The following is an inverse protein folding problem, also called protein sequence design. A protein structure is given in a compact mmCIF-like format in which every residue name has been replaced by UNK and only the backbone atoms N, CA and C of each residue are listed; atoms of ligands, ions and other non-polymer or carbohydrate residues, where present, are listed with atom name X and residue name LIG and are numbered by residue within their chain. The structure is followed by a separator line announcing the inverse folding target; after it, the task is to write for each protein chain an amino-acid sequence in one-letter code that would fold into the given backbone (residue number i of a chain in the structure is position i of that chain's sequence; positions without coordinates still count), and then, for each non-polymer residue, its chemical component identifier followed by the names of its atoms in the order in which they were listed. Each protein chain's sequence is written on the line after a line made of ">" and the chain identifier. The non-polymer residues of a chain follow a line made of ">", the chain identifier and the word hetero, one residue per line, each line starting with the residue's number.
data_IF_009070238203
#
_entry.id   IF_009070238203
#
_cell.length_a   1.000
_cell.length_b   1.000
_cell.length_c   1.000
_cell.angle_alpha   90.00
_cell.angle_beta   90.00
_cell.angle_gamma   90.00
#
_symmetry.space_group_name_H-M   'P 1'
#
loop_
_entity.id
_entity.type
_entity.pdbx_description
1 polymer ?
#
# COMPACT_ATOMS: atom_id res chain seq x y z
N UNK A 1 8.73 2.28 -15.72
CA UNK A 1 9.41 1.73 -14.94
C UNK A 1 10.46 1.47 -15.68
N UNK A 2 11.93 1.99 -15.43
CA UNK A 2 13.55 1.67 -16.02
C UNK A 2 13.76 0.13 -15.85
N UNK A 3 12.94 -0.59 -14.17
CA UNK A 3 13.17 -2.02 -14.22
C UNK A 3 12.59 -2.78 -14.87
N UNK A 4 11.34 -2.69 -15.38
CA UNK A 4 10.47 -3.93 -15.75
C UNK A 4 9.96 -3.40 -17.49
N UNK A 5 9.74 -4.15 -18.56
CA UNK A 5 9.16 -3.92 -19.62
C UNK A 5 8.07 -4.82 -20.06
N UNK A 6 7.20 -4.49 -20.81
CA UNK A 6 6.04 -5.50 -21.55
C UNK A 6 6.38 -6.22 -22.19
N UNK A 7 7.10 -8.00 -22.08
CA UNK A 7 7.07 -9.20 -22.90
C UNK A 7 6.50 -9.34 -23.90
N UNK A 8 4.99 -8.91 -23.43
CA UNK A 8 4.23 -9.34 -24.87
C UNK A 8 3.49 -8.38 -25.73
N UNK A 9 2.80 -8.21 -26.37
CA UNK A 9 1.82 -6.78 -26.72
C UNK A 9 0.61 -7.40 -25.74
N UNK A 10 0.86 -6.08 -24.75
CA UNK A 10 -0.48 -6.08 -23.85
C UNK A 10 -1.18 -4.66 -24.43
N UNK A 11 -1.94 -3.98 -25.03
CA UNK A 11 -2.39 -3.03 -25.16
C UNK A 11 -2.35 -1.68 -24.45
N UNK A 12 -3.17 -1.86 -23.14
CA UNK A 12 -2.93 -0.56 -22.16
C UNK A 12 -1.79 -1.03 -21.58
N UNK A 13 -1.30 -1.72 -21.34
CA UNK A 13 0.27 -1.74 -20.65
C UNK A 13 1.40 -1.17 -21.67
N UNK A 14 1.17 -1.37 -22.79
CA UNK A 14 1.95 -0.88 -23.90
C UNK A 14 1.55 0.79 -23.69
N UNK A 15 0.64 1.27 -23.75
CA UNK A 15 -0.22 2.54 -23.59
C UNK A 15 0.43 3.30 -22.30
N UNK A 16 0.55 2.62 -21.54
CA UNK A 16 1.12 3.12 -19.64
C UNK A 16 2.66 3.61 -20.07
N UNK A 17 3.34 2.80 -20.61
CA UNK A 17 4.81 2.70 -20.46
C UNK A 17 5.27 3.52 -21.77
N UNK A 18 4.07 3.66 -23.00
CA UNK A 18 4.39 4.79 -24.06
C UNK A 18 3.78 6.20 -23.63
N UNK A 19 3.22 6.21 -22.42
CA UNK A 19 2.35 7.79 -21.91
C UNK A 19 1.63 8.26 -22.92
N UNK A 20 0.80 7.11 -23.57
CA UNK A 20 0.00 6.82 -24.50
C UNK A 20 -1.76 6.82 -24.04
N UNK A 21 -1.80 6.73 -22.83
CA UNK A 21 -3.25 7.03 -22.22
C UNK A 21 -4.29 8.16 -22.44
N UNK A 22 -5.37 7.70 -22.67
CA UNK A 22 -6.37 8.14 -22.61
C UNK A 22 -7.87 8.46 -21.65
N UNK A 23 -8.90 9.21 -21.87
CA UNK A 23 -9.70 8.73 -21.29
C UNK A 23 -10.68 7.73 -22.02
N UNK A 24 -10.33 7.64 -22.90
CA UNK A 24 -11.09 6.08 -23.67
C UNK A 24 -10.51 4.97 -24.07
N UNK A 25 -9.21 4.75 -23.45
CA UNK A 25 -8.07 3.06 -23.56
C UNK A 25 -7.43 3.32 -22.04
N UNK A 26 -8.07 3.80 -21.05
CA UNK A 26 -7.96 3.83 -19.66
C UNK A 26 -8.57 3.34 -18.34
N UNK A 27 -8.89 1.80 -18.90
CA UNK A 27 -9.40 1.04 -18.14
C UNK A 27 -9.29 0.49 -17.06
N UNK A 28 -7.50 0.01 -17.06
CA UNK A 28 -6.97 0.05 -16.07
C UNK A 28 -6.58 0.74 -14.86
N UNK A 29 -6.28 1.82 -15.40
CA UNK A 29 -6.14 3.32 -14.32
C UNK A 29 -7.70 3.66 -14.11
N UNK A 30 -8.75 3.93 -14.43
CA UNK A 30 -9.69 3.86 -14.40
C UNK A 30 -10.50 2.84 -13.37
N UNK A 31 -10.69 1.49 -13.33
CA UNK A 31 -10.65 0.38 -12.28
C UNK A 31 -9.77 0.68 -11.25
N UNK A 32 -8.48 1.06 -11.18
CA UNK A 32 -7.60 1.34 -10.12
C UNK A 32 -8.46 2.63 -9.75
N UNK A 33 -8.23 3.31 -10.28
CA UNK A 33 -9.49 4.69 -9.52
C UNK A 33 -10.55 3.86 -8.62
N UNK A 34 -11.30 3.66 -9.33
CA UNK A 34 -12.63 3.15 -8.95
C UNK A 34 -12.00 2.08 -7.91
N UNK A 35 -11.54 0.97 -7.24
CA UNK A 35 -11.61 0.35 -6.66
C UNK A 35 -10.48 0.90 -5.20
N UNK A 36 -10.08 1.52 -5.20
CA UNK A 36 -9.42 2.35 -4.42
C UNK A 36 -10.50 3.45 -3.64
N UNK A 37 -11.36 4.10 -4.53
CA UNK A 37 -12.39 5.06 -3.70
C UNK A 37 -13.41 3.76 -3.12
N UNK A 38 -13.60 2.34 -3.75
CA UNK A 38 -14.46 1.58 -2.78
C UNK A 38 -13.33 1.39 -1.50
N UNK A 39 -12.28 0.86 -1.37
CA UNK A 39 -12.03 0.77 -0.38
C UNK A 39 -11.98 1.87 0.69
N UNK A 40 -12.11 3.60 0.22
CA UNK A 40 -12.28 4.14 0.93
C UNK A 40 -13.77 4.42 1.35
N UNK A 41 -14.56 4.50 0.86
CA UNK A 41 -16.01 4.37 1.14
C UNK A 41 -16.30 2.84 1.88
N UNK A 42 -15.90 2.10 1.91
CA UNK A 42 -16.14 1.04 2.85
C UNK A 42 -15.24 1.46 4.50
N UNK A 43 -13.97 1.95 3.95
CA UNK A 43 -13.46 2.12 5.58
C UNK A 43 -14.04 3.14 5.69
N UNK A 44 -14.57 4.77 5.71
CA UNK A 44 -15.85 5.65 5.67
C UNK A 44 -16.62 5.08 6.87
N UNK A 45 -17.29 4.12 6.27
CA UNK A 45 -18.51 3.35 6.73
C UNK A 45 -18.17 2.61 8.16
N UNK A 46 -17.01 2.12 8.60
CA UNK A 46 -16.37 1.37 9.51
C UNK A 46 -16.34 2.58 10.40
N UNK A 47 -15.64 3.91 10.16
CA UNK A 47 -14.75 4.60 10.97
C UNK A 47 -16.02 5.38 11.47
N UNK A 48 -17.37 5.25 11.00
CA UNK A 48 -18.69 6.47 11.39
C UNK A 48 -19.00 5.37 12.08
N UNK A 49 -19.41 3.97 11.70
CA UNK A 49 -21.01 3.26 11.68
C UNK A 49 -20.21 2.20 13.35
N UNK A 50 -19.06 1.55 13.42
CA UNK A 50 -18.46 0.87 14.47
C UNK A 50 -18.31 1.43 15.71
N UNK A 51 -18.13 2.49 16.08
CA UNK A 51 -18.14 3.47 17.34
C UNK A 51 -19.67 3.40 17.93
N UNK A 52 -20.54 3.59 17.01
CA UNK A 52 -22.30 3.12 17.88
C UNK A 52 -22.24 2.21 18.12
N UNK A 53 -21.75 0.92 17.73
CA UNK A 53 -22.10 -0.45 17.80
C UNK A 53 -22.26 -1.29 19.13
N UNK A 54 -23.07 -1.54 19.45
CA UNK A 54 -23.09 -2.26 21.05
C UNK A 54 -21.95 -3.41 20.72
N UNK A 55 -20.65 -3.16 20.61
CA UNK A 55 -19.84 -4.10 20.39
C UNK A 55 -18.67 -3.99 21.31
N UNK A 56 -17.84 -4.91 21.47
CA UNK A 56 -17.04 -5.27 22.24
C UNK A 56 -15.76 -3.86 21.84
N UNK A 57 -15.07 -3.36 22.58
CA UNK A 57 -14.48 -1.56 22.84
C UNK A 57 -12.89 -2.19 21.97
N UNK A 58 -12.25 -3.38 22.57
CA UNK A 58 -11.32 -3.65 21.96
C UNK A 58 -11.52 -4.29 20.32
N UNK A 59 -12.82 -4.62 20.01
CA UNK A 59 -12.80 -5.32 18.74
C UNK A 59 -13.25 -3.86 17.87
N UNK A 60 -13.78 -3.19 18.43
CA UNK A 60 -14.29 -1.31 17.88
C UNK A 60 -12.74 -0.73 17.68
N UNK A 61 -12.08 -0.85 18.64
CA UNK A 61 -11.05 0.43 18.36
C UNK A 61 -9.94 -0.88 17.15
N UNK A 62 -9.83 -1.96 17.09
CA UNK A 62 -8.99 -2.82 16.22
C UNK A 62 -9.82 -2.48 14.42
N UNK A 63 -11.13 -3.03 14.76
CA UNK A 63 -11.10 -2.80 13.38
C UNK A 63 -11.75 -1.06 12.81
N UNK A 64 -12.38 0.03 14.00
CA UNK A 64 -11.49 1.64 13.39
C UNK A 64 -10.25 2.00 12.74
N UNK A 65 -8.97 1.37 13.83
CA UNK A 65 -7.93 1.22 13.56
C UNK A 65 -7.64 0.47 12.13
N UNK A 66 -8.15 -0.47 12.02
CA UNK A 66 -7.69 -1.48 10.48
C UNK A 66 -8.43 -0.37 8.99
N UNK A 67 -9.73 -0.02 9.58
CA UNK A 67 -10.17 1.23 8.42
C UNK A 67 -9.42 1.96 8.23
N UNK A 68 -8.92 3.14 9.27
CA UNK A 68 -8.44 3.84 8.95
C UNK A 68 -6.63 3.65 8.35
N UNK A 69 -6.12 2.51 8.87
CA UNK A 69 -5.18 2.31 7.94
C UNK A 69 -5.44 2.16 6.31
N UNK A 70 -6.79 1.16 5.89
CA UNK A 70 -7.14 1.08 4.71
C UNK A 70 -7.33 2.52 4.03
N UNK A 71 -8.05 3.45 4.49
CA UNK A 71 -8.57 4.61 3.98
C UNK A 71 -6.77 5.29 3.42
N UNK A 72 -6.21 5.30 4.61
CA UNK A 72 -4.91 6.45 4.19
C UNK A 72 -3.53 5.08 3.02
N UNK A 73 -3.78 3.98 2.57
CA UNK A 73 -3.68 2.81 2.36
C UNK A 73 -3.87 3.42 0.89
N UNK A 74 -5.27 3.46 0.60
CA UNK A 74 -6.05 3.61 -0.86
C UNK A 74 -5.64 5.14 -1.60
N UNK A 75 -5.21 5.65 -0.90
CA UNK A 75 -5.33 7.10 -1.16
C UNK A 75 -3.65 7.81 -1.39
N UNK A 76 -3.10 6.77 -0.48
CA UNK A 76 -1.50 6.99 -0.68
C UNK A 76 -1.25 5.87 -2.01
N UNK A 77 -2.11 5.24 -2.51
CA UNK A 77 -2.01 4.21 -3.59
C UNK A 77 -2.25 5.09 -4.93
N UNK A 78 -3.06 5.84 -4.71
CA UNK A 78 -4.00 6.94 -5.78
C UNK A 78 -3.52 8.06 -6.15
N UNK A 79 -2.05 8.70 -4.80
CA UNK A 79 -1.47 10.34 -4.85
C UNK A 79 -0.86 10.33 -5.54
N UNK A 80 0.31 9.14 -5.79
CA UNK A 80 1.43 9.68 -6.75
C UNK A 80 0.72 9.43 -8.00
N UNK A 81 -0.04 8.74 -8.89
CA UNK A 81 -0.02 8.81 -9.78
C UNK A 81 -1.01 9.47 -10.27
N UNK A 82 -2.34 10.17 -9.77
CA UNK A 82 -3.31 10.84 -10.17
C UNK A 82 -3.30 12.44 -9.47
N UNK A 83 -2.43 12.53 -8.69
CA UNK A 83 -2.22 13.98 -8.07
C UNK A 83 -0.64 14.58 -8.59
N UNK A 84 -0.74 15.66 -8.50
CA UNK A 84 0.79 16.54 -8.71
C UNK A 84 0.11 17.69 -7.80
N UNK A 85 1.58 18.29 -7.64
CA UNK A 85 1.68 19.79 -6.30
C UNK A 85 1.24 21.13 -7.77
N UNK A 86 0.42 21.18 -8.88
CA UNK A 86 -0.21 21.88 -9.51
C UNK A 86 -1.28 22.27 -9.29
N UNK A 87 -1.85 23.65 -9.11
CA UNK A 87 -3.33 24.23 -9.41
C UNK A 87 -3.99 22.94 -8.82
N UNK A 88 -5.20 22.79 -7.99
CA UNK A 88 -5.84 22.06 -7.92
C UNK A 88 -5.96 19.80 -8.44
N UNK A 89 -3.98 20.49 -7.92
CA UNK A 89 -3.52 18.65 -8.47
C UNK A 89 -3.46 17.58 -7.41
N UNK A 90 -4.59 18.21 -5.77
CA UNK A 90 -4.80 17.17 -5.14
C UNK A 90 -5.79 15.58 -5.62
N UNK A 91 -6.13 14.99 -5.09
CA UNK A 91 -7.45 13.70 -5.81
C UNK A 91 -8.43 13.76 -4.59
N UNK A 92 -9.54 13.67 -5.35
CA UNK A 92 -11.00 14.16 -4.15
C UNK A 92 -11.00 13.73 -2.83
N UNK A 93 -10.61 14.65 -1.67
CA UNK A 93 -10.22 14.00 -0.53
C UNK A 93 -12.21 13.36 0.32
N UNK A 94 -12.53 12.25 0.31
CA UNK A 94 -13.96 11.67 0.74
C UNK A 94 -13.82 11.28 1.88
N UNK A 95 -14.42 11.85 2.94
CA UNK A 95 -13.84 11.34 4.38
C UNK A 95 -15.76 10.67 5.23
N UNK A 96 -16.55 11.01 4.06
CA UNK A 96 -18.18 10.88 4.61
C UNK A 96 -18.68 10.09 3.23
N UNK A 97 -19.21 9.13 3.21
CA UNK A 97 -19.89 8.25 2.17
C UNK A 97 -20.87 8.22 2.27
N UNK A 98 -21.72 8.54 3.43
CA UNK A 98 -23.12 8.85 4.40
C UNK A 98 -24.13 9.28 3.70
N UNK A 99 -23.69 10.77 3.23
CA UNK A 99 -24.05 11.32 2.67
C UNK A 99 -23.70 12.07 1.14
N UNK A 100 -24.91 12.17 0.22
CA UNK A 100 -24.30 12.39 -1.23
C UNK A 100 -23.77 13.44 -1.37
N UNK A 101 -23.89 14.67 -0.92
CA UNK A 101 -23.17 15.86 -0.93
C UNK A 101 -21.60 15.65 -0.41
N UNK A 102 -21.56 14.93 0.61
CA UNK A 102 -20.09 14.72 0.79
C UNK A 102 -19.22 14.04 0.17
N UNK A 103 -19.69 13.07 -1.11
CA UNK A 103 -19.39 12.35 -2.18
C UNK A 103 -19.00 13.44 -2.86
N UNK A 104 -19.66 14.80 -3.52
CA UNK A 104 -18.78 15.61 -4.52
C UNK A 104 -17.76 16.44 -3.81
N UNK A 105 -16.83 16.38 -3.83
CA UNK A 105 -15.75 16.80 -3.22
C UNK A 105 -15.01 17.51 -4.18
N UNK A 106 -14.84 18.84 -4.42
CA UNK A 106 -13.76 19.08 -5.72
C UNK A 106 -12.02 18.27 -4.96
N UNK A 107 -11.42 18.43 -6.61
CA UNK A 107 -9.82 18.44 -6.41
C UNK A 107 -9.37 19.00 -5.18
N UNK A 108 -8.64 19.15 -4.07
CA UNK A 108 -7.74 19.87 -3.29
C UNK A 108 -6.45 20.50 -4.42
N UNK A 109 -6.27 21.95 -3.79
CA UNK A 109 -5.17 22.67 -4.33
C UNK A 109 -3.74 22.03 -4.81
N UNK A 110 -3.66 20.93 -3.49
CA UNK A 110 -2.44 20.46 -4.32
C UNK A 110 -2.61 18.74 -3.31
N UNK A 111 -1.70 18.31 -3.69
CA UNK A 111 -1.82 16.23 -3.61
C UNK A 111 -0.69 16.64 -1.75
N UNK A 112 -0.34 17.59 -1.41
CA UNK A 112 -0.02 17.91 -0.03
C UNK A 112 -0.79 17.30 0.75
N UNK A 113 -2.13 18.41 0.56
CA UNK A 113 -3.27 18.01 1.02
C UNK A 113 -3.57 16.44 1.27
N UNK A 114 -3.05 15.95 0.48
CA UNK A 114 -3.98 14.19 0.51
C UNK A 114 -2.73 13.57 1.24
N UNK A 115 -1.35 14.11 1.05
CA UNK A 115 -0.30 13.61 2.27
C UNK A 115 -1.06 13.94 3.64
N UNK A 116 -0.97 14.77 3.67
CA UNK A 116 -1.68 15.70 4.85
C UNK A 116 -2.94 14.29 5.85
N UNK A 117 -3.71 14.26 4.78
CA UNK A 117 -4.67 13.08 5.40
C UNK A 117 -4.47 11.77 5.88
N UNK A 118 -3.59 11.45 4.58
CA UNK A 118 -2.93 9.91 4.57
C UNK A 118 -1.92 9.85 6.02
N UNK A 119 -1.07 10.80 6.02
CA UNK A 119 -0.53 10.80 7.53
C UNK A 119 -1.18 10.63 8.46
N UNK A 120 -2.00 11.13 8.63
CA UNK A 120 -3.37 11.90 9.99
C UNK A 120 -4.25 10.52 9.90
N UNK A 121 -4.29 9.61 8.82
CA UNK A 121 -5.01 8.42 8.74
C UNK A 121 -3.97 7.15 9.30
N UNK A 122 -3.09 7.17 8.61
CA UNK A 122 -2.00 6.18 9.55
C UNK A 122 -1.01 6.59 10.57
N UNK A 123 -1.21 7.02 10.97
CA UNK A 123 -1.69 8.00 12.47
C UNK A 123 -2.47 7.91 13.60
N UNK A 124 -3.34 7.39 13.40
CA UNK A 124 -4.72 7.38 14.08
C UNK A 124 -5.03 5.47 13.88
N UNK A 125 -4.76 5.02 12.58
CA UNK A 125 -4.12 3.36 12.74
C UNK A 125 -3.35 2.87 13.38
N UNK A 126 -2.09 3.55 13.92
CA UNK A 126 -1.11 3.31 14.50
C UNK A 126 -1.57 3.32 16.04
N UNK A 127 -2.64 4.29 16.26
CA UNK A 127 -2.79 4.27 17.89
C UNK A 127 -3.47 2.83 18.26
N UNK A 128 -4.56 3.11 17.16
CA UNK A 128 -5.70 1.87 17.66
C UNK A 128 -5.12 -0.05 16.97
N UNK A 129 -4.16 -0.39 16.10
CA UNK A 129 -3.84 -0.83 15.95
C UNK A 129 -2.70 -1.93 17.20
N UNK A 130 -2.52 -3.48 17.04
CA UNK A 130 -2.19 -4.22 17.77
C UNK A 130 -0.65 -4.43 17.79
N UNK A 131 0.15 -4.53 17.97
CA UNK A 131 1.84 -4.86 17.31
C UNK A 131 1.52 -6.07 16.86
N UNK A 132 2.25 -6.27 16.17
CA UNK A 132 2.49 -7.80 15.16
C UNK A 132 2.17 -9.13 15.37
N UNK A 133 3.44 -9.29 16.97
CA UNK A 133 2.80 -10.37 18.34
C UNK A 133 1.79 -10.49 18.67
N UNK A 134 0.55 -9.54 18.93
CA UNK A 134 -0.38 -9.81 19.27
C UNK A 134 -1.58 -10.54 18.19
N UNK A 135 -1.12 -10.39 17.08
CA UNK A 135 -1.99 -11.40 15.89
C UNK A 135 -2.08 -11.97 16.32
N UNK A 136 -3.20 -13.00 15.91
CA UNK A 136 -3.59 -14.72 15.73
C UNK A 136 -3.16 -15.19 14.22
N UNK A 137 -2.28 -16.06 14.49
CA UNK A 137 -2.23 -17.09 12.64
C UNK A 137 -3.05 -16.45 11.45
N UNK A 138 -3.82 -16.46 12.09
CA UNK A 138 -5.50 -16.50 11.06
C UNK A 138 -5.71 -14.90 10.54
N UNK A 139 -5.10 -14.02 11.54
CA UNK A 139 -4.87 -12.44 11.48
C UNK A 139 -3.24 -12.09 10.30
N UNK A 140 -2.69 -12.87 10.34
CA UNK A 140 -1.29 -12.27 9.72
C UNK A 140 -1.74 -12.40 7.77
N UNK A 141 -1.80 -11.15 7.97
CA UNK A 141 -1.74 -10.06 6.61
C UNK A 141 -2.38 -9.07 6.95
N UNK A 142 -3.17 -9.16 8.45
CA UNK A 142 -3.80 -7.89 9.30
C UNK A 142 -2.92 -6.76 9.45
N UNK A 143 -3.13 -5.26 9.24
CA UNK A 143 -2.14 -4.19 9.69
C UNK A 143 -2.31 -4.36 10.81
N UNK A 144 -0.67 -4.02 11.19
CA UNK A 144 -0.55 -3.84 12.96
C UNK A 144 0.05 -2.55 12.98
N UNK A 145 0.74 -1.97 14.06
CA UNK A 145 1.25 -0.96 14.39
C UNK A 145 2.74 -0.19 13.59
N UNK A 146 3.55 -1.46 13.34
CA UNK A 146 4.52 -0.88 12.45
C UNK A 146 4.13 -0.79 11.25
N UNK A 147 3.07 -1.30 10.64
CA UNK A 147 2.71 -1.26 9.10
C UNK A 147 2.19 -0.04 8.90
N UNK A 148 1.59 0.75 10.24
CA UNK A 148 0.75 2.38 10.09
C UNK A 148 1.89 3.07 10.14
N UNK A 149 2.83 3.01 10.78
CA UNK A 149 3.84 4.01 10.78
C UNK A 149 4.55 3.81 9.55
N UNK A 150 4.97 2.87 9.07
CA UNK A 150 6.38 2.91 7.99
C UNK A 150 5.57 3.35 6.77
N UNK A 151 4.15 2.98 6.56
CA UNK A 151 2.93 3.82 5.76
C UNK A 151 2.89 4.97 5.88
N UNK A 152 2.84 5.42 6.94
CA UNK A 152 2.85 7.12 7.31
C UNK A 152 4.72 7.67 6.54
N UNK A 153 5.54 7.05 7.20
CA UNK A 153 6.54 7.21 6.84
C UNK A 153 6.62 7.51 5.20
N UNK A 154 6.23 6.45 4.15
CA UNK A 154 6.30 6.43 3.11
C UNK A 154 5.51 7.59 2.62
N UNK A 155 4.48 7.75 2.77
CA UNK A 155 3.44 9.04 2.33
C UNK A 155 4.13 9.94 3.12
N UNK A 156 4.93 10.56 3.93
CA UNK A 156 5.77 11.44 4.18
C UNK A 156 6.63 11.79 3.51
N UNK A 157 7.70 10.98 2.69
CA UNK A 157 8.79 10.65 1.93
C UNK A 157 8.37 11.55 0.55
N UNK A 158 7.17 10.73 0.19
CA UNK A 158 6.77 11.42 -1.07
C UNK A 158 6.06 12.94 -1.15
N UNK A 159 5.77 12.86 -0.09
CA UNK A 159 5.22 14.86 0.34
C UNK A 159 6.53 15.58 0.02
N UNK A 160 7.70 14.90 1.34
CA UNK A 160 9.03 15.82 1.28
C UNK A 160 9.46 16.08 -0.31
N UNK A 161 8.82 15.49 -1.31
CA UNK A 161 9.53 15.59 -2.96
C UNK A 161 9.00 17.47 -3.14
N UNK A 162 8.23 17.89 -2.11
CA UNK A 162 7.96 19.05 -2.30
C UNK A 162 7.48 20.46 -1.31
N UNK A 163 7.69 19.59 -0.33
CA UNK A 163 8.25 20.38 1.28
C UNK A 163 9.26 19.67 2.15
N UNK A 164 10.03 19.87 2.48
CA UNK A 164 11.35 19.27 3.10
C UNK A 164 10.36 19.41 4.71
N UNK A 165 9.54 19.85 5.28
CA UNK A 165 9.03 19.79 6.46
C UNK A 165 8.94 18.07 7.06
N UNK A 166 8.13 17.92 5.65
CA UNK A 166 7.89 16.46 6.23
C UNK A 166 8.89 15.30 6.41
N UNK A 167 10.32 15.46 6.32
CA UNK A 167 11.08 14.92 6.54
C UNK A 167 11.09 14.47 8.16
N UNK A 168 10.86 15.62 8.74
CA UNK A 168 10.76 15.03 10.30
C UNK A 168 9.16 14.42 10.67
N UNK A 169 8.68 14.20 9.86
CA UNK A 169 7.70 13.03 10.07
C UNK A 169 7.99 12.10 9.44
N UNK A 170 8.73 11.84 8.49
CA UNK A 170 9.77 10.01 8.13
C UNK A 170 10.79 9.95 9.61
N UNK A 171 11.22 10.38 9.81
CA UNK A 171 11.95 10.38 10.80
C UNK A 171 11.63 9.70 11.95
N UNK A 172 10.48 10.41 12.62
CA UNK A 172 9.37 9.93 13.29
C UNK A 172 8.75 8.54 13.63
N UNK A 173 8.24 8.64 12.10
CA UNK A 173 7.35 6.97 12.08
C UNK A 173 8.22 6.06 11.76
N UNK A 174 10.12 6.46 11.42
CA UNK A 174 11.17 5.74 11.29
C UNK A 174 11.25 5.25 12.39
N UNK A 175 11.79 6.03 13.43
CA UNK A 175 12.28 5.73 14.39
C UNK A 175 10.86 5.15 15.64
N UNK A 176 9.67 5.13 15.61
CA UNK A 176 9.09 4.34 15.61
C UNK A 176 9.02 2.92 15.61
N UNK A 177 9.40 2.14 13.93
CA UNK A 177 9.68 1.36 13.68
C UNK A 177 10.57 0.51 13.89
N UNK A 178 11.72 1.52 14.15
CA UNK A 178 13.09 0.77 14.82
C UNK A 178 13.10 0.72 15.93
N UNK A 179 12.47 1.66 16.64
CA UNK A 179 12.36 1.27 18.44
C UNK A 179 11.49 -0.10 18.90
N UNK A 180 10.81 -0.58 17.89
CA UNK A 180 10.21 -1.57 18.54
C UNK A 180 11.19 -2.92 18.88
N UNK A 181 10.60 -3.55 19.91
CA UNK A 181 11.29 -4.84 20.33
C UNK A 181 11.22 -5.87 20.35
N UNK A 182 11.99 -7.07 21.13
CA UNK A 182 11.20 -8.23 20.95
C UNK A 182 10.41 -8.86 19.94
N UNK A 183 9.72 -9.49 19.69
CA UNK A 183 9.49 -10.34 18.84
C UNK A 183 8.44 -9.12 17.62
N UNK A 184 8.24 -8.33 17.82
CA UNK A 184 8.29 -7.03 17.04
C UNK A 184 9.18 -6.15 16.71
N UNK A 185 10.23 -6.32 17.15
CA UNK A 185 11.31 -5.81 16.04
C UNK A 185 11.61 -6.01 14.85
N UNK A 186 11.80 -5.02 14.11
CA UNK A 186 11.92 -5.10 12.75
C UNK A 186 13.22 -4.53 12.80
N UNK A 187 14.04 -5.14 11.72
CA UNK A 187 15.76 -5.38 10.94
C UNK A 187 15.61 -5.76 9.87
N UNK A 188 16.82 -5.43 9.33
CA UNK A 188 17.31 -6.42 8.47
C UNK A 188 17.75 -7.75 8.43
N UNK A 189 17.57 -8.73 7.34
CA UNK A 189 17.26 -9.98 8.27
C UNK A 189 18.94 -10.71 7.89
N UNK A 190 19.39 -10.97 8.93
CA UNK A 190 20.79 -11.72 9.35
C UNK A 190 20.77 -13.05 9.49
N UNK A 191 21.09 -13.81 8.98
CA UNK A 191 21.79 -15.26 9.39
C UNK A 191 22.61 -15.59 9.78
N UNK A 192 23.97 -14.31 9.86
CA UNK A 192 25.06 -14.91 9.70
C UNK A 192 25.73 -15.71 8.72
N UNK A 193 25.47 -15.28 7.24
CA UNK A 193 25.89 -16.07 6.29
C UNK A 193 26.27 -15.43 4.92
N UNK A 194 26.99 -15.25 4.00
CA UNK A 194 26.87 -14.37 2.88
C UNK A 194 26.04 -14.97 2.03
N UNK A 195 24.95 -15.58 2.30
CA UNK A 195 22.80 -15.81 1.82
C UNK A 195 21.98 -15.28 2.49
N UNK A 196 22.71 -14.44 3.50
CA UNK A 196 21.38 -14.02 4.01
C UNK A 196 20.34 -13.34 3.09
N UNK A 197 20.59 -12.36 1.86
CA UNK A 197 19.57 -11.93 1.66
C UNK A 197 18.93 -12.87 0.28
N UNK A 198 19.06 -14.46 -0.29
CA UNK A 198 18.59 -15.57 -0.28
C UNK A 198 18.10 -16.08 0.22
N UNK A 199 18.43 -16.25 1.42
CA UNK A 199 17.56 -16.84 2.45
C UNK A 199 16.09 -16.40 3.27
N UNK A 200 16.10 -14.55 3.08
CA UNK A 200 15.04 -14.03 3.34
C UNK A 200 14.15 -14.27 2.45
N UNK A 201 13.63 -14.70 1.21
CA UNK A 201 13.06 -15.13 -0.03
C UNK A 201 12.68 -16.43 0.76
N UNK A 202 13.06 -17.31 1.59
CA UNK A 202 12.26 -18.70 1.92
C UNK A 202 11.39 -18.49 2.72
N UNK A 203 10.38 -19.68 2.72
CA UNK A 203 9.32 -20.06 3.42
C UNK A 203 9.34 -19.84 4.62
N UNK A 204 10.48 -19.66 4.85
CA UNK A 204 10.63 -19.65 6.85
C UNK A 204 10.30 -18.57 7.19
N UNK A 205 11.12 -17.78 6.46
CA UNK A 205 11.38 -16.12 7.08
C UNK A 205 9.87 -15.47 6.45
N UNK A 206 9.03 -15.69 5.99
CA UNK A 206 7.50 -15.52 5.93
C UNK A 206 7.50 -14.65 7.30
N UNK A 207 6.71 -13.71 7.36
CA UNK A 207 6.53 -12.73 8.53
C UNK A 207 7.90 -12.63 9.67
N UNK A 208 9.31 -13.22 9.40
CA UNK A 208 9.85 -12.44 9.86
C UNK A 208 10.29 -10.72 10.05
N UNK A 209 11.72 -10.73 10.15
CA UNK A 209 11.87 -9.59 11.13
C UNK A 209 11.96 -8.00 10.08
N UNK A 210 11.95 -8.75 8.70
CA UNK A 210 11.55 -7.68 7.71
C UNK A 210 10.24 -7.45 7.15
N UNK A 211 9.83 -8.30 7.57
CA UNK A 211 8.18 -8.15 7.71
C UNK A 211 7.14 -6.77 8.00
N UNK A 212 7.04 -6.39 7.01
CA UNK A 212 6.05 -4.79 7.59
C UNK A 212 4.52 -4.60 7.32
N UNK A 213 4.24 -5.49 6.05
CA UNK A 213 2.90 -5.89 5.58
C UNK A 213 2.91 -5.90 4.64
N UNK A 214 2.29 -7.25 4.14
CA UNK A 214 1.87 -7.42 2.56
C UNK A 214 0.14 -8.09 2.23
N UNK A 215 0.16 -7.76 0.79
CA UNK A 215 -1.50 -8.56 0.83
C UNK A 215 -1.26 -10.22 0.24
N UNK A 216 -1.81 -10.48 1.22
CA UNK A 216 -1.88 -12.31 0.83
C UNK A 216 -2.60 -13.14 0.16
N UNK A 217 -2.11 -13.84 -0.91
CA UNK A 217 -3.06 -14.88 -1.47
C UNK A 217 -3.33 -16.07 -1.07
N UNK A 218 -3.98 -17.13 -1.15
CA UNK A 218 -4.64 -18.30 -1.10
C UNK A 218 -4.78 -18.92 -2.22
N UNK A 219 -4.10 -20.30 -2.56
CA UNK A 219 -4.63 -20.99 -3.23
C UNK A 219 -6.15 -21.30 -3.24
N UNK A 220 -6.85 -21.53 -2.23
CA UNK A 220 -7.91 -22.31 -1.81
C UNK A 220 -8.81 -21.14 -1.47
N UNK A 221 -8.85 -20.14 -0.54
CA UNK A 221 -9.63 -19.30 0.24
C UNK A 221 -8.76 -17.91 -0.66
N UNK A 222 -9.59 -17.52 -0.38
CA UNK A 222 -9.09 -15.51 -1.06
C UNK A 222 -8.61 -15.53 -2.40
N UNK A 223 -7.92 -14.46 -3.09
CA UNK A 223 -7.04 -13.55 -3.78
C UNK A 223 -6.15 -14.82 -4.40
N UNK A 224 -6.53 -15.00 -5.41
CA UNK A 224 -5.28 -15.81 -6.28
C UNK A 224 -4.34 -15.18 -6.99
N UNK A 225 -3.34 -14.98 -6.09
CA UNK A 225 -1.99 -14.11 -6.82
C UNK A 225 -1.28 -15.04 -7.78
N UNK A 226 -1.03 -16.10 -7.70
CA UNK A 226 -0.55 -17.34 -8.71
C UNK A 226 -0.54 -16.68 -10.03
N UNK A 227 -1.85 -15.84 -10.69
CA UNK A 227 -1.38 -15.39 -11.69
C UNK A 227 -0.16 -14.31 -11.84
N UNK A 228 0.31 -13.82 -10.71
CA UNK A 228 1.39 -12.77 -11.11
C UNK A 228 2.38 -13.79 -11.80
N UNK A 229 3.05 -14.97 -10.83
CA UNK A 229 3.69 -15.87 -11.85
C UNK A 229 3.17 -16.32 -13.30
N UNK A 230 2.56 -16.21 -13.84
CA UNK A 230 2.18 -16.45 -15.02
C UNK A 230 2.08 -15.61 -15.87
N UNK A 231 2.22 -14.56 -15.35
CA UNK A 231 2.40 -13.19 -16.23
C UNK A 231 3.82 -12.89 -16.21
N UNK A 232 4.63 -13.18 -14.95
CA UNK A 232 6.06 -12.59 -14.77
C UNK A 232 7.07 -13.63 -15.63
N UNK A 233 6.71 -14.70 -15.55
CA UNK A 233 7.59 -16.02 -16.30
C UNK A 233 7.91 -16.02 -17.60
N UNK A 234 8.87 -16.41 -18.11
CA UNK A 234 9.01 -16.69 -19.60
C UNK A 234 8.33 -18.07 -19.82
N UNK A 235 8.51 -18.38 -21.33
CA UNK A 235 8.19 -19.85 -21.61
C UNK A 235 9.62 -20.53 -21.74
N UNK A 236 9.44 -21.55 -20.97
CA UNK A 236 10.41 -22.62 -20.78
C UNK A 236 10.29 -23.76 -19.80
N UNK A 237 10.86 -24.01 -18.74
CA UNK A 237 10.65 -25.15 -17.38
C UNK A 237 9.20 -25.05 -16.46
N UNK A 238 8.98 -23.12 -16.58
CA UNK A 238 7.61 -22.86 -15.90
C UNK A 238 6.22 -22.64 -16.77
N UNK A 239 6.69 -22.32 -17.97
CA UNK A 239 5.33 -22.31 -18.93
C UNK A 239 4.63 -21.09 -18.46
N UNK A 240 5.47 -20.28 -18.49
CA UNK A 240 5.25 -18.80 -17.84
C UNK A 240 4.20 -17.81 -18.76
N UNK A 241 3.62 -16.87 -18.98
CA UNK A 241 3.02 -16.21 -20.35
C UNK A 241 4.64 -15.12 -20.87
N UNK A 242 4.93 -14.62 -20.06
CA UNK A 242 6.23 -13.44 -19.81
C UNK A 242 5.58 -11.88 -20.35
N UNK A 243 4.56 -11.55 -19.81
CA UNK A 243 4.07 -10.34 -19.45
C UNK A 243 5.05 -9.08 -19.40
N UNK A 244 5.57 -9.80 -18.50
CA UNK A 244 6.59 -8.36 -17.77
C UNK A 244 7.78 -8.94 -17.79
N UNK A 245 8.78 -8.48 -17.88
CA UNK A 245 10.45 -8.73 -18.31
C UNK A 245 10.96 -7.87 -17.84
N UNK A 246 12.48 -7.96 -17.02
CA UNK A 246 13.26 -6.99 -16.51
C UNK A 246 13.80 -6.46 -17.94
N UNK A 247 14.32 -5.29 -17.65
CA UNK A 247 14.48 -4.71 -18.62
C UNK A 247 16.25 -4.76 -18.75
N UNK A 248 16.75 -4.33 -19.94
CA UNK A 248 18.68 -4.72 -19.56
C UNK A 248 19.52 -4.01 -18.93
N UNK A 249 18.85 -3.07 -18.35
CA UNK A 249 19.38 -2.13 -17.65
C UNK A 249 19.10 -2.63 -15.92
N UNK A 250 18.38 -3.37 -15.89
CA UNK A 250 18.05 -3.97 -14.62
C UNK A 250 18.73 -5.58 -14.37
N UNK A 251 18.91 -5.95 -15.90
CA UNK A 251 19.72 -7.66 -16.03
C UNK A 251 21.19 -7.24 -15.59
N UNK A 252 21.83 -5.69 -16.32
CA UNK A 252 23.39 -5.81 -16.02
C UNK A 252 23.46 -4.89 -14.69
N UNK A 253 22.34 -4.27 -13.32
CA UNK A 253 22.92 -4.22 -12.05
C UNK A 253 22.93 -5.32 -11.64
N UNK A 254 22.79 -6.91 -11.95
CA UNK A 254 23.15 -7.87 -11.17
C UNK A 254 23.99 -8.48 -12.11
#
# INVERSE_FOLDING_TARGET
>A
SDDMTVGRPQGEAEDIRNFRMSPSNGRDVKNNWKIMYEVNAKANNIIKVVPTMNLDNAFKTKATGTAYFFRGFAMLWLSPYYGDNGPNGGIPIILDTTEPAAMDSPRPASVLQNYDQIISDLREAGKRLPLFSQLAPEEYGMPHKAAAWAFAARAALYAAQFDAKYYDTVIEMCDKVMGLTGADKRELFDDGTDKAFANLWRKQQNFGCEYIFSLLGSAVDGPKFHGMSFQNGGWGLYNHWGYFQPTLSLWNAF
#
